data_IF_933447246233
#
_entry.id   IF_933447246233
#
_cell.length_a   1.000
_cell.length_b   1.000
_cell.length_c   1.000
_cell.angle_alpha   90.00
_cell.angle_beta   90.00
_cell.angle_gamma   90.00
#
_symmetry.space_group_name_H-M   'P 1'
#
loop_
_entity.id
_entity.type
_entity.pdbx_description
1 polymer ?
#
# COMPACT_ATOMS: atom_id res chain seq x y z
N UNK A 1 5.28 6.34 10.93
CA UNK A 1 5.06 5.80 9.20
C UNK A 1 3.78 4.98 9.13
N UNK A 2 2.66 5.54 8.88
CA UNK A 2 1.23 4.83 9.26
C UNK A 2 0.68 4.70 7.84
N UNK A 3 0.85 5.22 7.00
CA UNK A 3 0.59 5.07 5.74
C UNK A 3 0.83 3.61 4.90
N UNK A 4 2.42 3.64 5.29
CA UNK A 4 2.89 2.87 4.18
C UNK A 4 2.97 1.49 4.46
N UNK A 5 2.71 1.20 6.11
CA UNK A 5 2.85 -0.22 6.49
C UNK A 5 1.08 -0.80 5.70
N UNK A 6 0.48 -0.35 6.13
CA UNK A 6 -0.81 -1.37 4.80
C UNK A 6 -0.62 -0.69 3.73
N UNK A 7 0.33 -0.07 3.01
CA UNK A 7 0.72 -0.24 1.12
C UNK A 7 1.40 -1.42 1.09
N UNK A 8 2.17 -1.76 1.67
CA UNK A 8 3.40 -2.87 1.65
C UNK A 8 2.66 -4.18 2.19
N UNK A 9 1.85 -4.07 3.06
CA UNK A 9 0.72 -5.16 3.69
C UNK A 9 0.15 -5.81 2.21
N UNK A 10 -0.71 -5.19 1.84
CA UNK A 10 -1.44 -5.26 0.65
C UNK A 10 -1.20 -5.33 -0.48
N UNK A 11 0.54 -4.96 -1.05
CA UNK A 11 1.07 -5.12 -2.21
C UNK A 11 2.17 -6.70 -1.81
N UNK A 12 1.95 -7.02 -0.77
CA UNK A 12 2.40 -8.04 -0.74
C UNK A 12 1.73 -9.63 -0.61
N UNK A 13 0.62 -9.33 -0.56
CA UNK A 13 -0.76 -10.40 -0.85
C UNK A 13 -0.91 -10.22 -2.22
N UNK A 14 -0.39 -9.01 -3.23
CA UNK A 14 -0.91 -9.45 -4.60
C UNK A 14 0.07 -10.34 -5.02
N UNK A 15 -0.23 -11.38 -5.66
CA UNK A 15 0.62 -12.53 -6.29
C UNK A 15 0.95 -12.29 -7.86
N UNK A 16 0.83 -11.23 -8.34
CA UNK A 16 1.37 -10.53 -9.08
C UNK A 16 2.85 -9.68 -8.63
N UNK A 17 2.64 -9.46 -7.49
CA UNK A 17 3.53 -8.80 -7.52
C UNK A 17 5.18 -9.65 -6.83
N UNK A 18 6.07 -9.96 -7.22
CA UNK A 18 7.16 -10.57 -6.55
C UNK A 18 8.42 -9.86 -5.85
N UNK A 19 8.69 -8.32 -5.53
CA UNK A 19 9.21 -7.79 -4.71
C UNK A 19 8.25 -6.65 -3.84
N UNK A 20 8.60 -6.34 -2.86
CA UNK A 20 8.39 -5.02 -2.00
C UNK A 20 9.01 -4.50 -1.19
N UNK A 21 9.97 -3.57 -1.32
CA UNK A 21 10.53 -3.09 -0.14
C UNK A 21 10.33 -1.47 -0.15
N UNK A 22 10.48 -0.71 1.03
CA UNK A 22 10.28 0.41 1.32
C UNK A 22 11.70 0.77 2.64
N UNK A 23 12.25 1.41 1.55
CA UNK A 23 13.75 2.32 1.94
C UNK A 23 13.56 3.61 2.47
N UNK A 24 13.75 3.74 4.11
CA UNK A 24 13.94 4.63 4.83
C UNK A 24 15.45 5.03 4.71
N UNK A 25 16.35 5.99 4.31
CA UNK A 25 17.69 6.74 4.72
C UNK A 25 17.68 7.23 5.61
N UNK A 26 18.77 8.35 5.94
CA UNK A 26 18.68 9.11 6.75
C UNK A 26 17.67 10.05 7.19
N UNK A 27 16.87 9.87 8.55
CA UNK A 27 15.33 10.36 8.40
C UNK A 27 15.43 11.62 8.33
N UNK A 28 16.31 12.75 8.30
CA UNK A 28 15.82 13.99 7.73
C UNK A 28 16.51 14.34 6.61
N UNK A 29 17.49 13.53 5.91
CA UNK A 29 18.28 14.07 4.74
C UNK A 29 17.71 13.09 3.07
N UNK A 30 17.17 12.10 3.80
CA UNK A 30 16.56 10.98 2.26
C UNK A 30 15.10 11.82 2.43
N UNK A 31 14.42 10.85 1.40
CA UNK A 31 13.16 11.08 1.50
C UNK A 31 12.89 9.13 1.17
N UNK A 32 12.15 8.76 1.99
CA UNK A 32 11.60 7.51 2.06
C UNK A 32 11.38 6.94 0.44
N UNK A 33 11.99 5.68 0.12
CA UNK A 33 11.29 5.33 -1.25
C UNK A 33 10.61 4.11 -1.37
N UNK A 34 9.69 3.81 -1.88
CA UNK A 34 9.08 2.18 -2.30
C UNK A 34 9.09 1.62 -3.65
N UNK A 35 10.30 0.61 -3.24
CA UNK A 35 9.96 -0.22 -4.32
C UNK A 35 9.07 -1.39 -4.48
N UNK A 36 8.79 -1.14 -6.03
CA UNK A 36 7.71 -2.51 -6.02
C UNK A 36 8.27 -2.83 -7.60
N UNK A 37 8.43 -4.82 -7.46
CA UNK A 37 8.62 -5.09 -8.86
C UNK A 37 7.27 -6.15 -8.54
N UNK A 38 6.82 -6.58 -10.20
CA UNK A 38 5.91 -7.20 -10.79
C UNK A 38 6.45 -8.42 -11.38
N UNK A 39 5.87 -9.58 -11.36
CA UNK A 39 6.40 -10.35 -12.27
C UNK A 39 5.71 -10.53 -13.21
N UNK A 40 4.77 -9.93 -13.66
CA UNK A 40 4.00 -9.30 -15.22
C UNK A 40 3.13 -7.85 -15.00
N UNK A 41 3.55 -7.36 -16.43
CA UNK A 41 2.46 -5.93 -16.46
C UNK A 41 3.08 -4.42 -15.57
N UNK A 42 2.11 -3.93 -15.80
CA UNK A 42 2.82 -2.60 -14.95
C UNK A 42 2.64 -2.62 -13.64
N UNK A 43 3.99 -2.52 -12.98
CA UNK A 43 4.04 -2.27 -11.30
C UNK A 43 3.00 -1.25 -10.90
N UNK A 44 2.98 0.48 -11.82
CA UNK A 44 1.62 1.13 -11.51
C UNK A 44 0.51 0.65 -11.15
N UNK A 45 -0.07 -0.34 -11.97
CA UNK A 45 -1.27 -0.95 -11.89
C UNK A 45 -1.31 -1.56 -10.24
N UNK A 46 -0.59 -2.37 -9.93
CA UNK A 46 -0.27 -3.45 -8.57
C UNK A 46 -0.74 -1.61 -7.38
N UNK A 47 0.40 -0.76 -7.60
CA UNK A 47 0.47 0.22 -6.56
C UNK A 47 -1.30 0.60 -6.62
N UNK A 48 -1.63 0.99 -7.57
CA UNK A 48 -3.18 1.60 -8.06
C UNK A 48 -3.89 1.09 -7.56
N UNK A 49 -3.87 -0.54 -6.95
CA UNK A 49 -5.04 -1.64 -7.19
C UNK A 49 -4.93 -1.70 -5.45
N UNK A 50 -3.40 -1.80 -5.00
CA UNK A 50 -3.57 -1.72 -3.30
C UNK A 50 -4.17 -0.58 -2.84
N UNK A 51 -3.72 0.47 -3.48
CA UNK A 51 -4.19 1.80 -2.38
C UNK A 51 -5.64 2.10 -3.08
N UNK A 52 -6.12 1.35 -4.11
CA UNK A 52 -7.48 1.44 -4.30
C UNK A 52 -8.72 0.68 -3.16
N UNK A 53 -8.03 -0.68 -2.51
CA UNK A 53 -8.24 -1.79 -1.64
C UNK A 53 -8.46 -0.98 -0.85
N UNK A 54 -7.07 -0.66 0.15
CA UNK A 54 -7.08 0.15 1.33
C UNK A 54 -8.15 1.40 1.40
N UNK A 55 -8.29 2.11 0.10
CA UNK A 55 -9.58 3.01 0.35
C UNK A 55 -10.34 2.95 0.61
N UNK A 56 -11.20 1.55 0.13
CA UNK A 56 -12.46 1.25 -0.37
C UNK A 56 -12.26 0.35 1.50
N UNK A 57 -11.45 0.42 1.66
CA UNK A 57 -11.74 -0.93 3.36
C UNK A 57 -11.87 0.45 4.48
N UNK A 58 -10.75 1.32 4.34
CA UNK A 58 -11.69 2.83 5.42
C UNK A 58 -12.47 2.79 5.23
N UNK A 59 -13.21 3.01 4.08
CA UNK A 59 -14.35 3.68 3.80
C UNK A 59 -15.56 3.25 4.02
N UNK A 60 -15.60 1.35 3.85
CA UNK A 60 -16.54 0.86 4.60
C UNK A 60 -16.63 0.56 6.52
N UNK A 61 -15.00 0.54 6.59
CA UNK A 61 -15.00 0.67 8.18
C UNK A 61 -15.52 2.16 8.54
N UNK A 62 -15.20 2.76 8.27
CA UNK A 62 -16.13 4.40 8.76
C UNK A 62 -17.90 4.71 8.52
N UNK A 63 -18.23 3.94 7.68
CA UNK A 63 -19.76 3.78 7.03
C UNK A 63 -20.47 2.42 7.80
N UNK A 64 -19.57 1.85 8.61
CA UNK A 64 -19.97 1.12 9.76
C UNK A 64 -20.40 1.21 11.35
N UNK A 65 -19.05 2.25 11.34
CA UNK A 65 -18.42 3.22 12.40
C UNK A 65 -20.27 3.99 13.01
N UNK A 66 -19.86 4.64 11.82
CA UNK A 66 -21.38 6.01 11.47
C UNK A 66 -22.67 5.10 11.61
N UNK A 67 -22.58 4.18 11.12
CA UNK A 67 -24.21 3.06 11.54
C UNK A 67 -24.37 2.40 13.00
N UNK A 68 -23.53 2.15 13.47
CA UNK A 68 -23.34 1.55 14.94
C UNK A 68 -23.27 2.46 16.01
N UNK A 69 -23.96 4.16 15.83
CA UNK A 69 -23.86 4.91 16.44
C UNK A 69 -25.33 5.21 16.74
#
# INVERSE_FOLDING_TARGET
MTIVQPLLSELLEDEGVTEVRFKTGHPELDFPVLFVRVESGKPQTALKRAAKTLSNEFKAARELLEKSK
#
